data_IF_197562601029
#
_entry.id   IF_197562601029
#
_cell.length_a   1.000
_cell.length_b   1.000
_cell.length_c   1.000
_cell.angle_alpha   90.00
_cell.angle_beta   90.00
_cell.angle_gamma   90.00
#
_symmetry.space_group_name_H-M   'P 1'
#
loop_
_entity.id
_entity.type
_entity.pdbx_description
1 polymer ?
#
# COMPACT_ATOMS: atom_id res chain seq x y z
N UNK A 1 4.39 -14.31 -4.43
CA UNK A 1 3.66 -15.11 -5.99
C UNK A 1 4.14 -14.25 -6.82
N UNK A 2 4.28 -15.21 -7.64
CA UNK A 2 4.76 -14.19 -8.62
C UNK A 2 3.45 -13.81 -9.70
N UNK A 3 2.31 -13.95 -9.97
CA UNK A 3 1.12 -13.50 -10.21
C UNK A 3 0.81 -12.24 -9.27
N UNK A 4 0.58 -11.93 -8.10
CA UNK A 4 0.74 -11.00 -7.59
C UNK A 4 1.50 -9.44 -7.71
N UNK A 5 2.71 -9.78 -7.95
CA UNK A 5 3.87 -9.23 -7.89
C UNK A 5 3.84 -8.45 -9.84
N UNK A 6 3.54 -9.58 -10.44
CA UNK A 6 3.11 -9.22 -11.97
C UNK A 6 2.27 -8.12 -12.18
N UNK A 7 1.28 -8.56 -11.58
CA UNK A 7 0.01 -7.79 -11.55
C UNK A 7 0.46 -5.99 -11.27
N UNK A 8 0.95 -6.46 -9.68
CA UNK A 8 1.51 -5.06 -8.81
C UNK A 8 2.47 -4.15 -10.20
N UNK A 9 3.32 -4.93 -10.71
CA UNK A 9 4.02 -4.14 -11.60
C UNK A 9 3.63 -3.61 -12.63
N UNK A 10 2.88 -4.30 -13.28
CA UNK A 10 1.84 -3.77 -14.16
C UNK A 10 0.96 -3.04 -14.35
N UNK A 11 0.13 -2.51 -13.08
CA UNK A 11 -0.74 -1.59 -12.31
C UNK A 11 0.69 -0.02 -12.26
N UNK A 12 1.65 -0.60 -11.73
CA UNK A 12 2.72 0.82 -11.46
C UNK A 12 3.30 1.28 -12.54
N UNK A 13 3.22 0.28 -13.49
CA UNK A 13 3.66 1.01 -14.52
C UNK A 13 2.92 2.08 -15.53
N UNK A 14 1.27 1.95 -15.65
CA UNK A 14 0.34 2.57 -16.16
C UNK A 14 -0.38 3.56 -15.28
N UNK A 15 0.31 3.97 -13.84
CA UNK A 15 -0.51 4.88 -13.18
C UNK A 15 0.65 5.75 -12.27
N UNK A 16 1.37 6.93 -11.98
CA UNK A 16 2.41 7.46 -11.56
C UNK A 16 1.90 7.49 -9.79
N UNK A 17 0.71 7.37 -9.69
CA UNK A 17 0.61 7.26 -8.57
C UNK A 17 -0.56 6.04 -7.77
N UNK A 18 -0.11 5.74 -6.72
CA UNK A 18 -1.06 4.61 -6.24
C UNK A 18 -0.97 4.69 -4.90
N UNK A 19 -2.46 4.45 -4.36
CA UNK A 19 -2.89 4.47 -2.59
C UNK A 19 -3.52 3.80 -2.36
N UNK A 20 -3.43 2.94 -0.83
CA UNK A 20 -4.18 2.06 -0.78
C UNK A 20 -4.45 2.03 0.85
N UNK A 21 -5.28 1.29 1.55
CA UNK A 21 -5.54 1.05 3.05
C UNK A 21 -5.30 -0.47 2.91
N UNK A 22 -4.23 -1.05 4.25
CA UNK A 22 -4.53 -2.42 4.66
C UNK A 22 -4.50 -2.06 6.31
N UNK A 23 -4.95 -2.89 6.92
CA UNK A 23 -5.38 -3.23 8.01
C UNK A 23 -3.90 -2.93 9.05
N UNK A 24 -3.43 -2.70 10.03
CA UNK A 24 -2.29 -2.31 10.55
C UNK A 24 -2.18 -4.06 11.13
N UNK A 25 -3.02 -4.78 11.56
CA UNK A 25 -2.50 -5.78 11.94
C UNK A 25 -2.40 -7.04 10.86
N UNK A 26 -2.26 -6.44 9.55
CA UNK A 26 -2.07 -7.41 8.39
C UNK A 26 -0.77 -7.58 7.79
N UNK A 27 -0.02 -7.65 8.63
CA UNK A 27 1.83 -7.34 8.60
C UNK A 27 2.26 -8.12 7.15
N UNK A 28 1.35 -9.31 6.64
CA UNK A 28 2.10 -10.35 5.58
C UNK A 28 1.92 -8.73 4.07
N UNK A 29 0.49 -8.55 4.26
CA UNK A 29 -0.07 -7.24 3.12
C UNK A 29 1.18 -5.93 3.08
N UNK A 30 1.36 -5.54 4.29
CA UNK A 30 2.05 -4.54 4.58
C UNK A 30 3.62 -5.52 4.03
N UNK A 31 3.90 -5.90 4.33
CA UNK A 31 5.85 -6.51 4.14
C UNK A 31 5.58 -6.52 2.18
N UNK A 32 4.37 -6.75 1.74
CA UNK A 32 4.18 -7.06 0.09
C UNK A 32 3.96 -5.82 -0.26
N UNK A 33 3.53 -4.94 -0.11
CA UNK A 33 3.32 -3.81 -0.43
C UNK A 33 4.68 -3.06 -0.35
N UNK A 34 5.35 -2.82 0.82
CA UNK A 34 6.53 -2.16 1.10
C UNK A 34 7.73 -2.77 -0.07
N UNK A 35 7.92 -4.34 -0.23
CA UNK A 35 8.52 -4.59 -1.10
C UNK A 35 8.20 -4.36 -2.53
N UNK A 36 6.97 -3.81 -2.37
CA UNK A 36 6.82 -3.26 -4.03
C UNK A 36 6.84 -1.80 -4.53
N UNK A 37 7.75 -0.97 -3.03
CA UNK A 37 7.68 0.17 -3.32
C UNK A 37 6.39 1.55 -2.39
N UNK A 38 6.13 0.61 -1.97
CA UNK A 38 5.54 1.21 -1.69
C UNK A 38 5.64 1.91 0.39
N UNK A 39 4.70 3.06 0.50
CA UNK A 39 5.72 3.29 2.29
C UNK A 39 4.32 3.94 2.71
N UNK A 40 4.50 3.44 4.24
CA UNK A 40 3.41 4.44 4.82
C UNK A 40 3.33 5.96 4.97
N UNK A 41 2.69 6.30 4.47
CA UNK A 41 2.29 7.84 4.70
C UNK A 41 0.91 8.80 5.91
N UNK A 42 0.35 7.68 6.32
CA UNK A 42 -1.03 7.83 7.41
C UNK A 42 -1.33 6.92 7.80
N UNK A 43 -2.24 6.92 8.69
CA UNK A 43 -2.72 6.27 9.46
C UNK A 43 -4.41 6.23 9.56
N UNK A 44 -5.28 5.57 9.33
CA UNK A 44 -6.68 6.04 9.30
C UNK A 44 -7.37 4.91 10.03
N UNK A 45 -8.84 4.74 10.49
CA UNK A 45 -9.67 4.01 10.89
C UNK A 45 -10.69 3.46 10.07
N UNK A 46 -10.76 2.05 10.14
CA UNK A 46 -11.65 1.58 9.27
C UNK A 46 -13.18 1.71 10.42
N UNK A 47 -14.78 2.53 9.69
CA UNK A 47 -15.48 2.26 10.79
C UNK A 47 -16.67 0.98 10.93
N UNK A 48 -16.68 0.26 9.44
CA UNK A 48 -17.07 -0.65 9.13
C UNK A 48 -16.40 -1.92 10.27
N UNK A 49 -15.18 -2.28 10.29
CA UNK A 49 -14.60 -3.22 10.83
C UNK A 49 -14.00 -2.82 12.22
N UNK A 50 -13.88 -1.67 12.41
CA UNK A 50 -13.99 -0.73 14.16
C UNK A 50 -12.16 -1.12 13.99
N UNK A 51 -11.23 -1.29 13.17
CA UNK A 51 -10.00 -1.48 13.05
C UNK A 51 -9.23 -0.75 12.31
N UNK A 52 -7.78 0.03 13.00
CA UNK A 52 -6.95 0.27 12.78
C UNK A 52 -6.24 0.14 11.27
N UNK A 53 -6.14 1.15 10.24
CA UNK A 53 -5.05 0.76 9.00
C UNK A 53 -4.35 2.41 8.85
N UNK A 54 -3.31 1.70 7.90
CA UNK A 54 -2.34 2.39 7.34
C UNK A 54 -2.40 2.75 5.76
N UNK A 55 -2.12 4.23 5.55
CA UNK A 55 -2.25 4.32 4.25
C UNK A 55 -1.12 4.25 3.79
N UNK A 56 -0.73 3.66 2.19
CA UNK A 56 0.36 3.71 1.84
C UNK A 56 0.50 3.96 0.89
N UNK A 57 1.59 4.37 0.00
CA UNK A 57 1.76 4.88 -1.31
C UNK A 57 2.61 4.58 -1.70
N UNK A 58 2.80 4.47 -3.52
CA UNK A 58 3.56 4.37 -4.36
C UNK A 58 3.71 5.82 -5.04
N UNK A 59 4.49 6.34 -5.58
CA UNK A 59 5.75 6.00 -4.88
C UNK A 59 5.85 7.05 -3.72
N UNK A 60 6.63 7.05 -3.05
CA UNK A 60 6.44 8.06 -1.71
C UNK A 60 6.64 9.43 -2.11
N UNK A 61 5.79 10.27 -1.85
CA UNK A 61 5.41 11.62 -2.16
C UNK A 61 6.53 12.27 -1.00
N UNK A 62 7.45 13.14 -2.05
CA UNK A 62 8.28 13.51 -1.82
C UNK A 62 8.04 15.34 -1.21
N UNK A 63 7.95 15.63 -0.33
CA UNK A 63 7.96 17.21 -0.56
C UNK A 63 8.98 18.04 -0.68
N UNK A 64 9.23 18.90 -1.54
CA UNK A 64 10.34 19.46 -1.93
C UNK A 64 9.97 21.04 -1.54
#
# INVERSE_FOLDING_TARGET
RGIGKALMQYVQQRHPHLMLEVYQKNQPAIDFYHAQGFHIVDCAWQDETQLPTWIMSWPVVQTL
#
